data_IF_029903660903
#
_entry.id   IF_029903660903
#
_cell.length_a   1.000
_cell.length_b   1.000
_cell.length_c   1.000
_cell.angle_alpha   90.00
_cell.angle_beta   90.00
_cell.angle_gamma   90.00
#
_symmetry.space_group_name_H-M   'P 1'
#
loop_
_entity.id
_entity.type
_entity.pdbx_description
1 polymer ?
#
# COMPACT_ATOMS: atom_id res chain seq x y z
N UNK A 1 12.29 3.07 9.15
CA UNK A 1 11.09 3.87 8.47
C UNK A 1 11.08 3.53 7.04
N UNK A 2 10.13 3.21 6.83
CA UNK A 2 9.81 3.28 5.40
C UNK A 2 9.08 4.64 5.10
N UNK A 3 9.26 5.36 3.73
CA UNK A 3 8.91 6.38 3.28
C UNK A 3 8.25 6.64 1.61
N UNK A 4 6.90 6.54 1.42
CA UNK A 4 6.48 7.09 -0.02
C UNK A 4 6.46 8.29 0.02
N UNK A 5 7.30 8.94 -0.90
CA UNK A 5 7.22 10.01 -1.56
C UNK A 5 6.71 10.36 -3.31
N UNK A 6 5.50 11.56 -3.02
CA UNK A 6 5.32 11.90 -4.62
C UNK A 6 6.45 12.61 -5.04
N UNK A 7 7.12 11.61 -6.66
CA UNK A 7 8.10 12.67 -7.07
C UNK A 7 7.28 13.72 -8.50
N UNK A 8 6.42 13.38 -8.98
CA UNK A 8 5.92 14.50 -9.27
C UNK A 8 4.33 14.80 -8.84
N UNK A 9 3.88 15.79 -8.70
CA UNK A 9 2.53 16.27 -8.51
C UNK A 9 1.44 15.85 -9.48
N UNK A 10 2.07 15.77 -10.93
CA UNK A 10 0.80 15.79 -11.88
C UNK A 10 1.06 14.02 -12.43
N UNK A 11 2.41 13.02 -12.15
CA UNK A 11 2.24 12.24 -12.95
C UNK A 11 1.52 10.64 -11.75
N UNK A 12 1.40 11.03 -9.92
CA UNK A 12 1.11 10.20 -8.76
C UNK A 12 2.15 9.36 -9.04
N UNK A 13 2.97 9.46 -9.30
CA UNK A 13 4.44 8.52 -9.13
C UNK A 13 5.49 8.41 -7.73
N UNK A 14 5.38 7.53 -7.33
CA UNK A 14 6.36 7.34 -5.78
C UNK A 14 7.44 6.86 -5.79
N UNK A 15 7.86 7.22 -5.04
CA UNK A 15 9.56 6.73 -4.55
C UNK A 15 9.48 6.16 -3.20
N UNK A 16 10.00 5.09 -3.20
CA UNK A 16 9.92 4.05 -1.63
C UNK A 16 11.78 4.24 -1.59
N UNK A 17 11.55 5.06 -0.17
CA UNK A 17 12.65 4.92 0.52
C UNK A 17 12.43 4.18 2.12
N UNK A 18 13.55 3.38 2.19
CA UNK A 18 13.54 2.66 3.66
C UNK A 18 14.83 3.79 4.48
N UNK A 19 14.90 4.54 5.66
CA UNK A 19 16.13 5.16 5.93
C UNK A 19 17.26 6.18 5.21
N UNK A 20 16.27 6.36 4.61
CA UNK A 20 16.84 7.74 3.31
C UNK A 20 17.46 7.03 1.97
N UNK A 21 17.43 5.87 2.01
CA UNK A 21 17.74 4.55 0.87
C UNK A 21 16.56 4.25 -0.20
N UNK A 22 16.98 4.48 -1.38
CA UNK A 22 15.99 4.42 -2.08
C UNK A 22 15.73 2.80 -2.49
N UNK A 23 14.40 1.93 -2.26
CA UNK A 23 14.36 1.13 -2.47
C UNK A 23 13.53 0.64 -3.63
N UNK A 24 12.25 1.20 -4.24
CA UNK A 24 11.43 1.05 -5.18
C UNK A 24 10.76 2.32 -5.85
N UNK A 25 10.42 1.85 -7.16
CA UNK A 25 9.15 3.43 -7.32
C UNK A 25 7.67 2.37 -7.69
N UNK A 26 7.08 3.38 -8.42
CA UNK A 26 5.60 2.68 -8.80
C UNK A 26 5.16 4.21 -8.82
N UNK A 27 3.99 4.11 -9.87
CA UNK A 27 3.05 4.87 -10.62
C UNK A 27 1.77 4.31 -10.04
N UNK A 28 0.85 5.36 -9.08
CA UNK A 28 -0.25 5.55 -8.79
C UNK A 28 -1.52 5.02 -9.51
N UNK A 29 -1.71 4.96 -11.04
CA UNK A 29 -2.27 4.38 -11.74
C UNK A 29 -2.48 3.11 -11.58
N UNK A 30 -2.03 2.26 -10.86
CA UNK A 30 -1.63 0.75 -11.14
C UNK A 30 -3.05 0.17 -10.71
N UNK A 31 -3.89 0.77 -10.09
CA UNK A 31 -5.19 0.34 -9.74
C UNK A 31 -6.37 0.13 -10.54
N UNK A 32 -5.59 1.11 -12.13
CA UNK A 32 -6.66 0.96 -13.22
C UNK A 32 -6.10 -0.34 -13.97
N UNK A 33 -4.63 -0.46 -14.54
CA UNK A 33 -4.22 -1.32 -15.23
C UNK A 33 -3.21 -2.41 -14.54
N UNK A 34 -2.90 -2.39 -13.09
CA UNK A 34 -2.19 -3.40 -12.64
C UNK A 34 -0.62 -1.93 -12.69
N UNK A 35 0.24 -2.20 -11.54
CA UNK A 35 1.18 -1.49 -11.20
C UNK A 35 2.71 -2.47 -11.16
N UNK A 36 3.79 -2.36 -12.16
CA UNK A 36 5.13 -3.17 -11.42
C UNK A 36 5.83 -2.48 -10.45
N UNK A 37 6.56 -3.25 -10.03
CA UNK A 37 8.11 -2.51 -8.86
C UNK A 37 8.65 -3.73 -9.02
N UNK A 38 10.14 -3.06 -8.97
CA UNK A 38 10.75 -4.32 -8.74
C UNK A 38 11.60 -3.93 -7.08
N UNK A 39 11.55 -4.88 -6.92
CA UNK A 39 12.09 -4.96 -5.10
C UNK A 39 13.14 -5.92 -4.98
N UNK A 40 14.28 -5.73 -4.62
CA UNK A 40 15.70 -5.71 -4.34
C UNK A 40 16.29 -7.53 -5.94
N UNK A 41 15.66 -6.53 -6.98
CA UNK A 41 15.98 -6.70 -8.14
C UNK A 41 15.15 -8.23 -8.41
N UNK A 42 13.79 -7.85 -8.13
CA UNK A 42 12.76 -9.10 -8.67
C UNK A 42 11.57 -8.09 -9.10
N UNK A 43 11.15 -8.59 -9.90
CA UNK A 43 9.48 -7.73 -10.17
C UNK A 43 8.96 -8.37 -10.00
N UNK A 44 7.87 -7.26 -9.75
CA UNK A 44 6.65 -7.77 -9.05
C UNK A 44 5.21 -7.07 -9.85
N UNK A 45 4.11 -7.54 -9.65
CA UNK A 45 2.78 -7.24 -10.03
C UNK A 45 1.99 -6.87 -8.82
N UNK A 46 1.26 -6.02 -9.28
CA UNK A 46 0.11 -5.22 -8.05
C UNK A 46 -0.81 -5.06 -8.83
N UNK A 47 -1.96 -5.78 -8.80
CA UNK A 47 -3.58 -5.77 -9.11
C UNK A 47 -4.53 -5.78 -8.25
N UNK A 48 -5.25 -5.16 -8.87
CA UNK A 48 -6.78 -4.71 -7.90
C UNK A 48 -7.76 -5.69 -8.64
N UNK A 49 -8.27 -6.88 -7.70
CA UNK A 49 -9.46 -7.71 -7.98
C UNK A 49 -11.21 -6.48 -8.49
N UNK A 50 -11.22 -7.44 -9.22
CA UNK A 50 -12.61 -6.96 -9.99
C UNK A 50 -13.73 -6.47 -9.06
N UNK A 51 -13.85 -6.73 -7.83
CA UNK A 51 -14.78 -5.94 -7.01
C UNK A 51 -14.84 -5.30 -5.83
N UNK A 52 -13.43 -4.53 -5.88
CA UNK A 52 -12.72 -3.80 -5.40
C UNK A 52 -12.21 -4.35 -3.59
N UNK A 53 -11.52 -3.65 -3.44
CA UNK A 53 -11.25 -4.18 -1.98
C UNK A 53 -10.04 -5.20 -2.08
N UNK A 54 -9.80 -5.99 -2.49
CA UNK A 54 -8.88 -6.82 -2.96
C UNK A 54 -8.04 -6.88 -3.82
N UNK A 55 -6.73 -6.92 -3.46
CA UNK A 55 -5.49 -5.96 -3.96
C UNK A 55 -4.49 -7.67 -4.27
N UNK A 56 -3.80 -8.38 -4.84
CA UNK A 56 -2.72 -8.97 -4.65
C UNK A 56 -1.34 -8.72 -5.50
N UNK A 57 -0.42 -8.80 -4.87
CA UNK A 57 1.04 -8.53 -5.30
C UNK A 57 1.66 -9.90 -5.48
N UNK A 58 2.37 -10.09 -6.91
CA UNK A 58 2.79 -11.10 -7.55
C UNK A 58 3.86 -11.47 -8.13
N UNK A 59 5.10 -12.39 -7.54
CA UNK A 59 6.62 -11.86 -8.45
C UNK A 59 6.33 -12.52 -9.28
N UNK A 60 6.90 -11.98 -10.64
CA UNK A 60 6.60 -12.37 -11.94
C UNK A 60 8.07 -12.28 -12.68
N UNK A 61 9.14 -12.18 -11.70
CA UNK A 61 10.49 -12.40 -11.90
C UNK A 61 10.78 -13.62 -13.11
N UNK A 62 10.24 -14.65 -12.62
CA UNK A 62 11.06 -16.27 -12.99
C UNK A 62 10.32 -17.06 -14.43
N UNK A 63 8.70 -16.09 -14.60
CA UNK A 63 8.44 -16.12 -15.59
C UNK A 63 6.94 -17.42 -15.25
N UNK A 64 7.14 -17.97 -13.84
CA UNK A 64 6.13 -18.45 -12.76
C UNK A 64 5.84 -17.76 -12.10
N UNK A 65 4.48 -16.95 -12.04
CA UNK A 65 3.71 -16.00 -11.35
C UNK A 65 3.54 -16.66 -10.03
N UNK A 66 4.45 -16.11 -9.13
CA UNK A 66 3.99 -16.47 -7.92
C UNK A 66 3.46 -15.59 -6.67
N UNK A 67 2.46 -15.69 -6.13
CA UNK A 67 1.73 -14.80 -5.35
C UNK A 67 2.30 -14.45 -3.83
N UNK A 68 2.79 -13.85 -3.96
CA UNK A 68 3.72 -12.98 -2.28
C UNK A 68 2.93 -12.40 -1.20
N UNK A 69 2.06 -11.88 -1.54
CA UNK A 69 0.89 -11.02 -0.92
C UNK A 69 -0.73 -11.18 -1.44
N UNK A 70 -1.77 -11.07 -0.31
CA UNK A 70 -2.76 -10.52 -0.59
C UNK A 70 -3.93 -9.88 0.31
N UNK A 71 -3.96 -8.60 -0.25
CA UNK A 71 -5.22 -7.59 0.40
C UNK A 71 -6.30 -7.45 0.25
N UNK A 72 -7.13 -8.08 1.79
CA UNK A 72 -8.79 -8.53 1.18
C UNK A 72 -9.47 -7.13 2.78
N UNK A 73 -11.05 -7.22 1.81
CA UNK A 73 -11.32 -6.12 2.48
C UNK A 73 -10.65 -4.61 3.06
N UNK A 74 -10.25 -3.82 2.06
CA UNK A 74 -9.22 -3.13 2.12
C UNK A 74 -10.85 -1.67 1.85
N UNK A 75 -10.42 -0.66 2.24
CA UNK A 75 -11.15 0.21 2.56
C UNK A 75 -12.71 0.12 3.70
N UNK A 76 -12.64 -0.79 4.15
CA UNK A 76 -12.97 -1.40 5.40
C UNK A 76 -12.74 -1.09 6.84
N UNK A 77 -13.44 -0.73 7.66
CA UNK A 77 -12.60 -0.71 9.28
C UNK A 77 -11.78 -1.52 9.62
N UNK A 78 -11.98 -2.70 8.86
CA UNK A 78 -10.87 -3.66 9.40
C UNK A 78 -10.46 -4.64 8.21
N UNK A 79 -9.09 -4.74 7.88
CA UNK A 79 -8.51 -5.30 6.12
C UNK A 79 -7.42 -6.35 7.10
N UNK A 80 -7.11 -7.39 5.90
CA UNK A 80 -6.13 -8.22 6.46
C UNK A 80 -5.14 -8.46 5.08
N UNK A 81 -3.98 -8.18 5.46
CA UNK A 81 -3.03 -9.12 4.75
C UNK A 81 -2.42 -10.56 5.06
N UNK A 82 -2.55 -11.29 3.86
CA UNK A 82 -2.17 -12.67 4.06
C UNK A 82 -0.71 -12.40 3.09
N UNK A 83 0.83 -13.03 3.76
CA UNK A 83 1.49 -13.14 3.17
C UNK A 83 2.21 -14.16 4.05
N UNK A 84 3.19 -15.17 3.06
CA UNK A 84 4.15 -16.09 3.60
C UNK A 84 3.70 -17.07 5.15
N UNK A 85 2.50 -17.59 4.41
CA UNK A 85 2.23 -18.28 5.05
C UNK A 85 0.95 -17.44 7.11
N UNK A 86 1.54 -16.50 7.42
CA UNK A 86 0.63 -15.21 8.15
C UNK A 86 -0.20 -14.26 7.67
N UNK A 87 -1.48 -13.95 8.65
CA UNK A 87 -2.59 -13.15 8.13
C UNK A 87 -1.84 -12.01 9.26
N UNK A 88 -1.64 -10.27 8.59
CA UNK A 88 -1.58 -9.45 9.25
C UNK A 88 -2.96 -8.73 9.18
N UNK A 89 -3.49 -7.65 10.35
CA UNK A 89 -4.25 -7.67 10.60
C UNK A 89 -4.22 -5.80 10.67
N UNK A 90 -5.27 -4.87 10.13
CA UNK A 90 -5.27 -3.66 10.32
C UNK A 90 -6.17 -2.84 10.87
N UNK A 91 -6.26 -1.66 10.55
CA UNK A 91 -7.49 -1.13 11.15
C UNK A 91 -7.49 0.42 10.69
N UNK A 92 -8.58 0.99 10.69
CA UNK A 92 -8.24 2.90 10.78
C UNK A 92 -7.94 3.08 11.95
N UNK A 93 -7.39 3.99 12.50
CA UNK A 93 -6.54 4.71 13.69
C UNK A 93 -8.34 5.35 14.54
N UNK A 94 -9.07 6.48 13.39
CA UNK A 94 -10.13 6.71 13.88
C UNK A 94 -11.03 6.89 12.96
N UNK A 95 -12.57 7.40 13.30
CA UNK A 95 -13.02 7.75 11.91
C UNK A 95 -12.60 8.98 11.30
N UNK A 96 -11.84 9.73 12.05
CA UNK A 96 -11.50 11.02 11.54
C UNK A 96 -10.08 11.41 11.41
N UNK A 97 -9.54 10.10 11.12
CA UNK A 97 -8.15 9.76 10.66
C UNK A 97 -7.92 9.04 9.58
N UNK A 98 -7.03 9.41 8.54
CA UNK A 98 -6.80 8.18 7.31
C UNK A 98 -5.65 7.30 8.10
N UNK A 99 -4.85 7.48 9.22
CA UNK A 99 -3.96 6.34 9.63
C UNK A 99 -4.48 5.31 9.32
N UNK A 100 -3.70 4.24 9.31
CA UNK A 100 -3.92 2.93 8.94
C UNK A 100 -2.80 2.39 10.34
N UNK A 101 -3.46 1.14 11.20
CA UNK A 101 -2.46 0.55 12.40
C UNK A 101 -2.61 -0.81 11.96
N UNK A 102 -1.52 -1.62 12.19
CA UNK A 102 -1.49 -2.43 12.22
C UNK A 102 -1.52 -3.27 13.93
N UNK A 103 -2.31 -4.26 13.73
CA UNK A 103 -2.88 -4.32 15.25
C UNK A 103 -2.46 -6.14 15.53
N UNK A 104 -2.14 -6.24 16.59
CA UNK A 104 -1.99 -7.89 17.39
C UNK A 104 -3.03 -7.73 18.25
N UNK A 105 -3.77 -8.70 18.45
CA UNK A 105 -5.02 -8.50 18.89
C UNK A 105 -5.35 -7.22 19.22
N UNK A 106 -5.95 -6.41 20.15
CA UNK A 106 -5.99 -5.78 20.66
C UNK A 106 -5.32 -4.07 20.30
N UNK A 107 -3.71 -4.77 20.05
CA UNK A 107 -2.43 -4.01 20.70
C UNK A 107 -2.31 -3.38 19.14
N UNK A 108 -1.86 -1.72 18.69
CA UNK A 108 -1.44 -1.47 17.65
C UNK A 108 0.32 -1.59 18.15
N UNK A 109 0.83 -1.93 16.77
CA UNK A 109 2.11 -2.30 16.77
C UNK A 109 2.39 -1.56 15.58
N UNK A 110 2.28 -0.88 15.16
CA UNK A 110 2.74 0.17 13.54
C UNK A 110 1.89 0.80 13.06
N UNK A 111 2.29 1.62 11.93
CA UNK A 111 0.93 2.42 11.67
C UNK A 111 1.48 2.62 10.07
N UNK A 112 0.93 3.22 9.48
CA UNK A 112 0.69 3.53 7.76
C UNK A 112 0.36 5.33 8.38
N UNK A 113 0.90 6.63 7.80
CA UNK A 113 0.58 7.89 8.01
C UNK A 113 0.45 8.76 6.64
N UNK A 114 0.04 9.87 6.48
CA UNK A 114 0.44 10.90 5.62
C UNK A 114 1.23 11.58 6.03
N UNK A 115 2.42 11.77 4.91
CA UNK A 115 3.05 12.49 5.32
C UNK A 115 2.76 14.34 5.54
N UNK A 116 1.69 14.70 4.40
CA UNK A 116 1.32 15.72 4.34
C UNK A 116 -0.19 15.43 3.66
N UNK A 117 -0.96 16.49 3.85
CA UNK A 117 -2.38 16.43 3.79
C UNK A 117 -2.55 16.67 2.13
N UNK A 118 -1.18 17.79 1.51
CA UNK A 118 -1.35 18.40 0.61
C UNK A 118 0.07 18.34 -0.19
N UNK A 119 1.16 17.33 -0.02
CA UNK A 119 2.11 16.55 -0.91
C UNK A 119 1.85 15.61 -1.01
N UNK A 120 0.99 14.56 -0.34
CA UNK A 120 0.81 13.36 -0.77
C UNK A 120 1.80 12.23 -0.01
N UNK A 121 2.03 11.33 0.22
CA UNK A 121 2.73 10.18 0.20
C UNK A 121 2.69 9.53 2.01
N UNK A 122 3.33 8.69 1.91
CA UNK A 122 3.14 8.21 3.29
C UNK A 122 4.41 7.82 4.25
N UNK A 123 4.55 7.39 5.78
CA UNK A 123 5.34 6.97 6.51
C UNK A 123 4.94 6.09 7.02
N UNK A 124 5.85 4.89 7.21
CA UNK A 124 5.31 3.63 7.76
C UNK A 124 5.95 3.41 8.65
N UNK A 125 5.70 2.33 9.70
CA UNK A 125 6.56 1.69 10.56
C UNK A 125 5.55 0.15 11.08
N UNK A 126 6.02 -0.72 10.38
CA UNK A 126 6.00 -2.25 9.62
C UNK A 126 6.46 -3.03 10.79
N UNK A 127 6.75 -3.58 11.72
CA UNK A 127 7.57 -4.34 12.51
C UNK A 127 6.66 -5.89 11.67
N UNK A 128 7.92 -6.37 11.67
CA UNK A 128 7.87 -7.97 11.48
C UNK A 128 7.51 -8.27 10.10
N UNK A 129 6.88 -7.20 9.01
CA UNK A 129 7.00 -7.47 7.86
C UNK A 129 8.13 -7.67 6.89
N UNK A 130 7.88 -7.91 5.99
CA UNK A 130 9.50 -7.97 5.30
C UNK A 130 9.22 -7.16 4.30
N UNK A 131 10.45 -6.68 3.80
CA UNK A 131 10.16 -5.41 2.56
C UNK A 131 9.12 -5.43 1.63
N UNK A 132 8.92 -6.77 0.81
CA UNK A 132 8.32 -6.73 -0.07
C UNK A 132 6.98 -6.28 0.52
N UNK A 133 6.53 -6.71 1.47
CA UNK A 133 5.12 -6.86 2.09
C UNK A 133 4.79 -5.55 2.48
N UNK A 134 6.20 -4.99 3.20
CA UNK A 134 6.04 -3.83 3.63
C UNK A 134 5.56 -2.26 2.49
N UNK A 135 6.21 -2.79 1.44
CA UNK A 135 5.82 -2.02 0.26
C UNK A 135 4.38 -2.39 -0.62
N UNK A 136 4.05 -3.07 -0.83
CA UNK A 136 2.86 -3.88 -0.80
C UNK A 136 1.88 -2.68 -0.24
N UNK A 137 1.44 -2.94 1.09
CA UNK A 137 1.07 -1.98 2.32
C UNK A 137 0.77 -1.24 2.05
N UNK A 138 1.79 -0.52 1.57
CA UNK A 138 2.08 1.01 1.54
C UNK A 138 1.22 1.14 0.35
N UNK A 139 1.67 0.67 -0.91
CA UNK A 139 1.08 0.59 -2.24
C UNK A 139 -0.56 0.47 -2.07
N UNK A 140 -0.93 -0.18 -1.08
CA UNK A 140 -2.50 -0.45 -1.24
C UNK A 140 -3.15 0.76 -0.55
N UNK A 141 -2.80 1.00 0.69
CA UNK A 141 -2.85 2.09 1.02
C UNK A 141 -2.98 3.91 0.64
N UNK A 142 -2.26 3.46 -0.13
CA UNK A 142 -2.04 4.91 -1.15
C UNK A 142 -3.27 5.15 -2.06
N UNK A 143 -3.31 3.63 -2.55
CA UNK A 143 -4.59 3.56 -3.48
C UNK A 143 -5.59 3.85 -3.46
N UNK A 144 -5.75 3.17 -1.22
CA UNK A 144 -7.14 3.65 -1.20
C UNK A 144 -7.53 5.04 -0.98
N UNK A 145 -6.28 5.78 -0.48
CA UNK A 145 -6.56 7.14 0.18
C UNK A 145 -6.68 8.29 -1.39
N UNK A 146 -6.35 7.89 -2.58
CA UNK A 146 -6.06 8.09 -3.81
C UNK A 146 -7.79 8.01 -4.18
N UNK A 147 -8.60 6.86 -3.88
CA UNK A 147 -9.82 6.53 -4.47
C UNK A 147 -10.38 7.44 -3.52
N UNK A 148 -10.40 7.28 -2.12
CA UNK A 148 -11.24 8.12 -1.64
C UNK A 148 -10.98 9.40 -2.03
N UNK A 149 -10.25 10.25 -2.26
CA UNK A 149 -9.85 11.68 -2.68
C UNK A 149 -10.52 11.75 -4.13
N UNK A 150 -10.38 11.08 -5.08
CA UNK A 150 -10.94 10.84 -6.60
C UNK A 150 -12.45 10.82 -6.10
N UNK A 151 -13.56 9.83 -4.84
CA UNK A 151 -14.16 10.04 -5.05
C UNK A 151 -15.27 11.37 -4.09
N UNK A 152 -14.53 11.84 -3.15
CA UNK A 152 -14.90 12.54 -2.64
C UNK A 152 -14.86 14.41 -3.56
N UNK A 153 -13.97 14.39 -4.45
CA UNK A 153 -13.78 15.39 -5.30
C UNK A 153 -14.92 15.18 -6.62
N UNK A 154 -15.42 13.70 -6.86
CA UNK A 154 -16.89 13.71 -7.90
C UNK A 154 -17.79 13.88 -7.12
N UNK A 155 -17.75 13.77 -5.91
CA UNK A 155 -18.97 13.82 -5.47
C UNK A 155 -19.55 15.50 -4.77
N UNK A 156 -18.91 16.39 -5.38
CA UNK A 156 -19.34 17.79 -5.26
C UNK A 156 -19.64 18.61 -5.92
N UNK A 157 -20.12 17.80 -7.81
CA UNK A 157 -20.80 17.70 -8.82
C UNK A 157 -22.30 18.36 -8.86
#
# INVERSE_FOLDING_TARGET
MLRAEKTSPWRGAYEFTVDGAPVSSFSSHWWRSGGRMTIDGRDHEIRAGRWGGTYTMTDTTDGADRVVATAERVARKHWTVTADGRSYRFRRASMWSSEQLLVEGEQAIGSIRKLSWWRGGAEAELPGLSLPVQLFVVAVVLSMWEQQSAAASGGGG
#
